data_IF_782609966570
#
_entry.id   IF_782609966570
#
_cell.length_a   1.000
_cell.length_b   1.000
_cell.length_c   1.000
_cell.angle_alpha   90.00
_cell.angle_beta   90.00
_cell.angle_gamma   90.00
#
_symmetry.space_group_name_H-M   'P 1'
#
loop_
_entity.id
_entity.type
_entity.pdbx_description
1 polymer ?
#
# COMPACT_ATOMS: atom_id res chain seq x y z
N UNK A 1 -8.66 -3.27 11.35
CA UNK A 1 -8.64 -1.81 11.92
C UNK A 1 -9.22 -0.63 10.54
N UNK A 2 -9.53 0.37 10.37
CA UNK A 2 -10.48 0.98 9.28
C UNK A 2 -9.88 2.43 9.70
N UNK A 3 -8.54 2.75 10.14
CA UNK A 3 -8.73 4.30 10.24
C UNK A 3 -9.00 5.28 9.58
N UNK A 4 -9.13 5.17 8.31
CA UNK A 4 -9.29 5.73 7.17
C UNK A 4 -10.79 6.19 6.94
N UNK A 5 -11.45 5.12 7.33
CA UNK A 5 -12.71 5.52 7.70
C UNK A 5 -13.61 6.46 8.53
N UNK A 6 -12.73 7.04 9.52
CA UNK A 6 -13.06 7.65 10.24
C UNK A 6 -12.03 9.45 10.19
N UNK A 7 -11.18 9.05 9.15
CA UNK A 7 -10.94 10.40 8.91
C UNK A 7 -11.79 11.10 7.44
N UNK A 8 -12.24 12.02 8.22
CA UNK A 8 -13.16 13.02 7.58
C UNK A 8 -12.42 13.05 6.46
N UNK A 9 -11.81 14.27 6.33
CA UNK A 9 -11.08 14.84 5.19
C UNK A 9 -10.57 13.75 3.93
N UNK A 10 -10.41 13.01 4.56
CA UNK A 10 -9.60 11.45 3.44
C UNK A 10 -11.29 10.76 2.77
N UNK A 11 -12.35 10.53 3.77
CA UNK A 11 -13.63 10.85 3.49
C UNK A 11 -14.20 11.87 2.10
N UNK A 12 -14.05 12.42 2.45
CA UNK A 12 -14.66 13.74 1.88
C UNK A 12 -13.53 14.12 -0.01
N UNK A 13 -12.85 14.60 0.50
CA UNK A 13 -12.09 14.55 -0.44
C UNK A 13 -11.49 13.40 -1.39
N UNK A 14 -11.41 12.17 -0.87
CA UNK A 14 -10.89 10.88 -1.76
C UNK A 14 -11.95 9.88 -1.72
N UNK A 15 -12.85 9.32 -0.40
CA UNK A 15 -13.37 8.31 -0.87
C UNK A 15 -14.87 8.92 -1.77
N UNK A 16 -15.10 9.69 -1.55
CA UNK A 16 -16.31 10.10 -2.00
C UNK A 16 -16.07 10.97 -3.43
N UNK A 17 -14.97 11.35 -3.79
CA UNK A 17 -14.41 12.38 -4.49
C UNK A 17 -14.02 11.37 -5.88
N UNK A 18 -15.21 11.25 -6.98
CA UNK A 18 -14.86 10.90 -8.20
C UNK A 18 -13.64 10.46 -9.11
N UNK A 19 -13.08 12.44 -9.11
CA UNK A 19 -11.77 12.58 -9.60
C UNK A 19 -10.64 11.89 -9.09
N UNK A 20 -10.48 11.33 -7.58
CA UNK A 20 -9.60 10.59 -6.67
C UNK A 20 -9.25 9.44 -7.46
N UNK A 21 -10.21 8.70 -8.99
CA UNK A 21 -9.94 7.89 -9.35
C UNK A 21 -9.91 8.18 -10.67
N UNK A 22 -9.68 9.04 -11.27
CA UNK A 22 -9.57 9.86 -13.01
C UNK A 22 -8.87 8.77 -13.43
N UNK A 23 -7.21 8.79 -12.72
CA UNK A 23 -6.48 8.07 -13.88
C UNK A 23 -6.86 6.33 -14.36
N UNK A 24 -7.35 5.96 -13.06
CA UNK A 24 -7.52 4.25 -13.15
C UNK A 24 -9.11 4.48 -14.19
N UNK A 25 -10.00 4.99 -14.36
CA UNK A 25 -11.04 5.31 -15.39
C UNK A 25 -10.18 5.77 -16.94
N UNK A 26 -9.74 6.51 -17.13
CA UNK A 26 -9.05 6.77 -18.18
C UNK A 26 -8.28 5.50 -18.39
N UNK A 27 -7.81 4.66 -18.15
CA UNK A 27 -7.04 3.38 -18.20
C UNK A 27 -7.89 2.43 -18.56
N UNK A 28 -8.73 2.27 -18.15
CA UNK A 28 -10.04 1.50 -18.39
C UNK A 28 -10.60 1.85 -19.68
N UNK A 29 -10.86 3.07 -19.86
CA UNK A 29 -11.01 3.50 -21.32
C UNK A 29 -10.03 3.50 -22.13
N UNK A 30 -8.86 3.14 -22.11
CA UNK A 30 -7.80 3.09 -22.54
C UNK A 30 -7.42 2.02 -23.78
N UNK A 31 -6.50 2.17 -24.87
CA UNK A 31 -6.27 1.31 -25.75
C UNK A 31 -5.54 0.12 -25.26
N UNK A 32 -4.91 -0.21 -23.89
CA UNK A 32 -4.53 -1.10 -23.18
C UNK A 32 -5.70 -2.44 -22.75
N UNK A 33 -7.00 -1.61 -22.18
CA UNK A 33 -8.50 -2.50 -21.95
C UNK A 33 -9.02 -2.69 -22.79
N UNK A 34 -9.32 -2.37 -23.74
CA UNK A 34 -9.80 -2.29 -25.12
C UNK A 34 -9.50 -3.62 -25.67
N UNK A 35 -8.16 -3.75 -25.79
CA UNK A 35 -7.64 -4.85 -26.39
C UNK A 35 -7.83 -6.14 -25.57
N UNK A 36 -7.95 -6.01 -23.98
CA UNK A 36 -8.39 -7.12 -22.97
C UNK A 36 -10.23 -7.93 -23.43
N UNK A 37 -10.76 -6.57 -23.68
CA UNK A 37 -11.99 -6.61 -23.60
C UNK A 37 -12.12 -7.33 -25.03
N UNK A 38 -11.48 -7.08 -26.07
CA UNK A 38 -11.78 -7.41 -27.75
C UNK A 38 -11.07 -9.22 -27.85
N UNK A 39 -9.89 -9.36 -26.96
CA UNK A 39 -9.39 -10.84 -27.08
C UNK A 39 -10.46 -11.69 -25.38
N UNK A 40 -11.22 -11.08 -24.81
CA UNK A 40 -12.51 -11.68 -24.28
C UNK A 40 -13.14 -11.84 -24.99
N UNK A 41 -13.76 -11.39 -25.75
CA UNK A 41 -15.10 -11.20 -26.56
C UNK A 41 -14.20 -12.01 -27.84
N UNK A 42 -13.32 -12.46 -28.42
CA UNK A 42 -12.77 -12.94 -29.29
C UNK A 42 -12.98 -14.49 -28.66
N UNK A 43 -12.43 -15.13 -27.27
CA UNK A 43 -12.48 -15.98 -26.83
C UNK A 43 -13.89 -16.66 -26.60
N UNK A 44 -14.65 -15.82 -26.13
CA UNK A 44 -16.10 -16.44 -25.77
C UNK A 44 -17.02 -16.19 -27.14
N UNK A 45 -16.28 -16.06 -27.96
CA UNK A 45 -17.08 -16.04 -29.57
C UNK A 45 -18.54 -15.20 -29.46
N UNK A 46 -18.77 -13.75 -28.53
CA UNK A 46 -19.72 -12.50 -28.56
C UNK A 46 -18.84 -11.56 -29.06
N UNK A 47 -20.00 -10.79 -29.27
CA UNK A 47 -19.82 -9.57 -29.82
C UNK A 47 -19.02 -8.79 -29.02
N UNK A 48 -17.82 -7.66 -29.60
CA UNK A 48 -17.01 -7.06 -28.39
C UNK A 48 -17.71 -5.72 -28.17
N UNK A 49 -18.92 -5.34 -28.11
CA UNK A 49 -19.82 -4.71 -27.35
C UNK A 49 -20.42 -5.17 -26.24
N UNK A 50 -20.81 -6.20 -25.95
CA UNK A 50 -20.88 -7.34 -24.79
C UNK A 50 -20.09 -7.35 -23.73
N UNK A 51 -18.89 -6.84 -24.01
CA UNK A 51 -18.07 -7.13 -23.07
C UNK A 51 -17.66 -5.50 -22.51
N UNK A 52 -17.95 -5.31 -21.31
CA UNK A 52 -17.47 -4.08 -20.36
C UNK A 52 -16.25 -4.26 -19.57
N UNK A 53 -15.77 -3.33 -19.30
CA UNK A 53 -14.45 -3.63 -18.92
C UNK A 53 -14.76 -3.77 -17.51
N UNK A 54 -16.17 -3.59 -16.47
CA UNK A 54 -16.49 -3.91 -15.19
C UNK A 54 -16.73 -5.68 -15.56
N UNK A 55 -16.91 -6.03 -16.28
CA UNK A 55 -17.50 -7.41 -16.68
C UNK A 55 -15.47 -8.15 -16.94
N UNK A 56 -14.78 -7.55 -17.58
CA UNK A 56 -13.17 -7.85 -17.67
C UNK A 56 -12.90 -7.64 -16.27
N UNK A 57 -13.13 -6.82 -15.51
CA UNK A 57 -12.62 -6.89 -14.59
C UNK A 57 -13.41 -8.08 -12.99
N UNK A 58 -14.47 -8.22 -13.47
CA UNK A 58 -15.04 -9.05 -12.78
C UNK A 58 -14.58 -10.60 -13.28
N UNK A 59 -14.36 -10.58 -14.42
CA UNK A 59 -13.34 -11.97 -14.60
C UNK A 59 -12.39 -12.22 -14.37
N UNK A 60 -11.75 -11.38 -14.50
CA UNK A 60 -10.38 -11.15 -13.53
C UNK A 60 -10.35 -11.74 -11.81
N UNK A 61 -10.89 -10.90 -11.53
CA UNK A 61 -11.76 -11.23 -9.99
C UNK A 61 -12.04 -12.82 -9.71
N UNK A 62 -13.15 -13.06 -10.36
CA UNK A 62 -13.33 -14.77 -10.14
C UNK A 62 -11.90 -15.97 -10.47
N UNK A 63 -11.44 -15.35 -11.29
CA UNK A 63 -10.16 -16.17 -11.29
C UNK A 63 -9.35 -16.01 -10.23
N UNK A 64 -9.20 -15.34 -9.42
CA UNK A 64 -8.60 -14.88 -8.72
C UNK A 64 -9.00 -15.44 -7.17
N UNK A 65 -10.17 -15.10 -7.22
CA UNK A 65 -10.92 -15.76 -5.90
C UNK A 65 -11.12 -17.41 -5.90
N UNK A 66 -11.61 -17.75 -7.24
CA UNK A 66 -12.02 -19.56 -7.61
C UNK A 66 -9.85 -20.21 -7.13
N UNK A 67 -9.20 -18.99 -7.43
CA UNK A 67 -7.82 -20.01 -7.20
C UNK A 67 -7.51 -20.22 -5.34
N UNK A 68 -7.84 -18.73 -5.18
CA UNK A 68 -7.79 -18.77 -3.17
C UNK A 68 -8.83 -19.63 -2.66
N UNK A 69 -9.44 -19.78 -3.21
CA UNK A 69 -10.93 -20.13 -2.50
C UNK A 69 -10.91 -22.32 -2.48
N UNK A 70 -10.39 -22.13 -3.62
CA UNK A 70 -10.63 -24.10 -4.62
C UNK A 70 -9.04 -24.57 -4.64
N UNK A 71 -7.93 -23.80 -4.76
CA UNK A 71 -6.81 -24.09 -5.47
C UNK A 71 -6.82 -24.93 -6.47
N UNK A 72 -7.88 -24.04 -8.04
CA UNK A 72 -7.93 -24.90 -9.09
C UNK A 72 -7.76 -23.36 -10.17
N UNK A 73 -7.29 -23.67 -11.15
CA UNK A 73 -6.97 -22.32 -12.34
C UNK A 73 -8.53 -22.64 -12.83
N UNK A 74 -8.92 -21.86 -12.43
CA UNK A 74 -10.52 -21.41 -13.07
C UNK A 74 -10.65 -21.15 -14.72
N UNK A 75 -11.89 -21.94 -15.48
CA UNK A 75 -11.73 -21.16 -17.10
C UNK A 75 -11.72 -19.46 -16.75
N UNK A 76 -12.32 -19.17 -15.94
CA UNK A 76 -12.20 -17.91 -16.08
C UNK A 76 -10.64 -17.19 -16.18
N UNK A 77 -9.48 -18.11 -15.58
CA UNK A 77 -8.02 -17.77 -16.15
C UNK A 77 -7.91 -17.56 -16.99
N UNK A 78 -8.54 -18.70 -18.06
CA UNK A 78 -8.22 -19.12 -19.07
C UNK A 78 -9.05 -17.64 -20.51
N UNK A 79 -9.26 -16.87 -19.97
CA UNK A 79 -9.99 -15.33 -20.55
C UNK A 79 -8.30 -14.44 -20.84
N UNK A 80 -7.59 -14.69 -19.81
CA UNK A 80 -6.58 -13.93 -20.01
C UNK A 80 -5.20 -14.50 -20.38
N UNK A 81 -4.19 -13.86 -21.07
CA UNK A 81 -2.72 -14.29 -20.67
C UNK A 81 -2.24 -13.34 -20.06
N UNK A 82 -0.77 -13.51 -19.75
CA UNK A 82 0.13 -12.37 -19.02
C UNK A 82 0.32 -11.29 -19.66
N UNK A 83 0.28 -10.87 -20.67
CA UNK A 83 0.34 -8.97 -21.10
C UNK A 83 -1.42 -8.94 -20.65
N UNK A 84 -2.36 -9.29 -21.01
CA UNK A 84 -3.83 -9.16 -20.15
C UNK A 84 -3.91 -9.04 -18.64
N UNK A 85 -3.22 -10.00 -18.19
CA UNK A 85 -2.88 -9.94 -16.51
C UNK A 85 -2.63 -8.71 -16.06
N UNK A 86 -1.53 -8.12 -16.51
CA UNK A 86 -0.61 -7.45 -16.71
C UNK A 86 -1.47 -5.68 -16.28
N UNK A 87 -2.34 -5.90 -18.06
CA UNK A 87 -3.15 -4.30 -17.65
C UNK A 87 -3.74 -4.93 -16.40
N UNK A 88 -4.81 -5.97 -15.92
CA UNK A 88 -5.41 -5.92 -15.09
C UNK A 88 -4.64 -5.35 -13.86
N UNK A 89 -3.33 -5.85 -13.32
CA UNK A 89 -2.96 -5.58 -12.53
C UNK A 89 -2.25 -4.12 -12.01
N UNK A 90 -2.06 -3.38 -13.20
CA UNK A 90 -1.75 -1.97 -13.83
C UNK A 90 -2.99 -1.00 -13.32
N UNK A 91 -4.33 -1.53 -13.68
CA UNK A 91 -5.05 -1.22 -13.59
C UNK A 91 -5.64 -0.93 -11.50
N UNK A 92 -5.40 -2.05 -11.22
CA UNK A 92 -5.66 -1.87 -9.93
C UNK A 92 -4.67 -1.23 -9.27
N UNK A 93 -3.03 -1.54 -9.86
CA UNK A 93 -2.34 -0.48 -8.90
C UNK A 93 -2.81 1.10 -9.03
N UNK A 94 -3.39 1.70 -10.15
CA UNK A 94 -3.74 2.98 -10.38
C UNK A 94 -5.05 3.36 -9.05
N UNK A 95 -5.80 2.42 -8.86
CA UNK A 95 -6.80 2.39 -7.72
C UNK A 95 -6.54 2.62 -7.09
N UNK A 96 -5.58 1.93 -6.01
CA UNK A 96 -4.62 1.95 -5.06
C UNK A 96 -3.80 3.05 -4.92
N UNK A 97 -3.31 3.16 -5.73
CA UNK A 97 -1.92 4.79 -5.88
C UNK A 97 -2.47 5.79 -5.73
N UNK A 98 -3.59 5.89 -6.46
CA UNK A 98 -4.68 7.51 -6.26
C UNK A 98 -5.85 7.32 -4.79
N UNK A 99 -6.48 6.19 -4.81
CA UNK A 99 -7.25 6.23 -3.60
C UNK A 99 -6.72 5.78 -1.99
N UNK A 100 -5.61 4.95 -2.21
CA UNK A 100 -4.63 4.98 -1.08
C UNK A 100 -3.37 5.06 -0.69
N UNK A 101 -2.66 5.51 -1.56
CA UNK A 101 -0.86 5.71 -1.21
C UNK A 101 -1.12 6.95 -2.15
N UNK A 102 0.53 6.80 -2.77
CA UNK A 102 0.88 8.04 -3.42
C UNK A 102 -0.23 9.19 -3.97
N UNK A 103 -1.20 8.97 -4.48
CA UNK A 103 -1.42 10.20 -5.18
C UNK A 103 -2.24 11.11 -4.56
N UNK A 104 -2.37 11.07 -3.30
CA UNK A 104 -2.66 12.04 -2.15
C UNK A 104 -2.34 12.39 -1.13
N UNK A 105 -1.75 13.48 -0.25
CA UNK A 105 -0.60 13.62 0.76
C UNK A 105 -1.60 12.83 1.96
N UNK A 106 -2.86 13.20 2.37
CA UNK A 106 -4.21 12.45 3.41
C UNK A 106 -3.94 11.13 3.31
N UNK A 107 -3.90 10.84 2.22
CA UNK A 107 -3.73 9.17 2.07
C UNK A 107 -3.59 8.14 2.95
N UNK A 108 -2.17 8.59 3.21
CA UNK A 108 -0.92 8.09 3.88
C UNK A 108 -1.17 8.58 5.35
N UNK A 109 -1.55 9.89 5.50
CA UNK A 109 -2.03 10.27 6.65
C UNK A 109 -2.99 9.63 7.82
N UNK A 110 -3.61 9.25 6.94
CA UNK A 110 -4.72 8.62 7.81
C UNK A 110 -4.47 7.37 8.69
N UNK A 111 -3.29 7.38 8.43
CA UNK A 111 -2.35 6.38 8.89
C UNK A 111 -1.34 6.69 9.75
N UNK A 112 -1.72 7.81 10.52
CA UNK A 112 -0.56 8.75 11.48
C UNK A 112 -0.88 8.17 12.78
N UNK A 113 -1.99 7.53 13.01
CA UNK A 113 -2.56 6.71 14.68
C UNK A 113 -1.83 5.43 14.49
N UNK A 114 -1.57 4.98 13.61
CA UNK A 114 -1.06 3.41 13.93
C UNK A 114 0.35 3.49 13.46
N UNK A 115 1.11 4.58 12.85
CA UNK A 115 2.57 4.97 12.56
C UNK A 115 3.22 5.23 13.92
N UNK A 116 2.24 5.69 15.06
CA UNK A 116 2.38 6.45 16.25
C UNK A 116 1.82 5.51 17.14
N UNK A 117 1.62 4.50 17.23
CA UNK A 117 1.32 3.20 18.04
C UNK A 117 2.38 2.47 17.90
N UNK A 118 3.07 1.96 16.48
CA UNK A 118 3.90 1.02 15.82
C UNK A 118 5.15 1.76 16.84
N UNK A 119 5.51 3.22 16.52
CA UNK A 119 6.53 3.66 17.61
C UNK A 119 6.93 3.78 18.66
N UNK A 120 5.70 3.74 19.08
CA UNK A 120 5.60 4.31 20.65
C UNK A 120 5.84 2.67 21.43
N UNK A 121 5.58 1.79 20.99
CA UNK A 121 6.10 0.19 21.03
C UNK A 121 7.27 0.28 21.52
N UNK A 122 7.88 0.30 19.96
CA UNK A 122 9.33 0.36 19.63
C UNK A 122 10.10 1.10 20.35
N UNK A 123 9.74 2.23 21.26
CA UNK A 123 10.35 3.18 22.40
C UNK A 123 10.05 2.64 23.40
N UNK A 124 9.44 2.36 23.98
CA UNK A 124 8.99 1.79 24.77
C UNK A 124 9.86 -0.03 25.05
N UNK A 125 9.74 -0.81 24.11
CA UNK A 125 10.61 -2.14 24.30
C UNK A 125 12.44 -1.99 24.42
N UNK A 126 12.82 -0.30 23.30
CA UNK A 126 14.16 0.17 23.07
C UNK A 126 14.61 0.68 24.56
N UNK A 127 13.40 1.57 25.49
CA UNK A 127 13.88 1.94 26.68
C UNK A 127 13.65 1.21 27.92
N UNK A 128 13.22 -0.27 27.50
CA UNK A 128 13.37 -1.53 28.77
C UNK A 128 14.52 -2.25 28.82
N UNK A 129 15.12 -2.65 27.45
CA UNK A 129 16.24 -2.88 26.94
C UNK A 129 17.55 -2.08 27.09
N UNK A 130 17.27 -0.76 26.73
CA UNK A 130 18.29 0.02 27.60
C UNK A 130 18.36 0.11 28.91
N UNK A 131 17.55 0.30 29.46
CA UNK A 131 17.40 0.32 31.13
C UNK A 131 17.98 -1.30 32.20
N UNK A 132 18.22 -2.28 30.64
CA UNK A 132 18.66 -3.55 31.65
C UNK A 132 17.24 -4.11 32.31
N UNK A 133 15.68 -3.73 31.78
CA UNK A 133 14.90 -4.35 32.54
C UNK A 133 14.33 -5.46 31.71
N UNK A 134 13.55 -6.29 31.81
CA UNK A 134 12.30 -7.38 31.06
C UNK A 134 11.70 -6.77 30.19
N UNK A 135 12.03 -6.55 28.60
CA UNK A 135 10.69 -6.70 28.04
C UNK A 135 9.39 -6.78 28.45
N UNK A 136 8.52 -6.00 28.87
CA UNK A 136 6.94 -6.54 29.04
C UNK A 136 6.09 -6.69 27.67
N UNK A 137 6.16 -6.43 26.42
CA UNK A 137 5.59 -6.50 25.52
C UNK A 137 6.57 -6.71 24.21
N UNK A 138 6.70 -8.35 24.20
CA UNK A 138 8.17 -8.60 23.06
C UNK A 138 7.07 -8.75 21.61
N UNK A 139 6.10 -9.49 21.68
CA UNK A 139 5.21 -8.98 20.19
C UNK A 139 3.89 -8.52 20.45
N UNK A 140 3.65 -7.74 19.64
CA UNK A 140 2.28 -7.30 19.00
C UNK A 140 1.65 -7.47 18.07
N UNK A 141 0.46 -8.02 17.73
CA UNK A 141 -0.07 -8.72 16.72
C UNK A 141 -1.19 -7.51 16.18
N UNK A 142 -1.40 -7.13 15.09
CA UNK A 142 -2.43 -6.16 14.85
C UNK A 142 -3.18 -6.73 12.94
N UNK A 143 -4.26 -7.02 12.74
CA UNK A 143 -4.99 -7.65 12.00
C UNK A 143 -5.96 -6.45 11.34
N UNK A 144 -5.50 -5.97 10.15
CA UNK A 144 -5.89 -5.27 9.41
C UNK A 144 -6.40 -5.26 8.08
N UNK A 145 -6.89 -4.32 7.14
CA UNK A 145 -7.47 -4.79 5.30
C UNK A 145 -5.78 -4.56 4.93
N UNK A 146 -5.86 -4.74 3.15
CA UNK A 146 -4.72 -4.22 2.55
C UNK A 146 -4.69 -2.69 2.76
N UNK A 147 -5.64 -2.00 2.59
CA UNK A 147 -6.17 -0.43 2.85
C UNK A 147 -5.98 0.10 3.82
N UNK A 148 -5.62 -0.97 5.38
CA UNK A 148 -4.87 -0.32 6.32
C UNK A 148 -3.24 -0.67 5.92
N UNK A 149 -2.82 -1.51 5.46
CA UNK A 149 -1.26 -2.01 5.47
C UNK A 149 -0.74 -0.33 4.64
N UNK A 150 -1.33 -0.52 3.36
CA UNK A 150 -0.84 0.26 2.45
C UNK A 150 -0.78 1.47 2.77
N UNK A 151 -1.22 2.80 3.15
CA UNK A 151 -1.37 4.15 3.78
C UNK A 151 -0.57 4.15 4.63
N UNK A 152 0.27 3.02 5.64
CA UNK A 152 0.92 2.78 6.63
C UNK A 152 2.82 2.66 5.81
N UNK A 153 2.47 1.67 4.93
CA UNK A 153 3.59 1.40 3.64
C UNK A 153 4.09 2.25 3.01
N UNK A 154 3.42 3.33 2.83
CA UNK A 154 2.79 4.80 2.00
C UNK A 154 3.57 6.00 2.82
N UNK A 155 3.11 6.08 4.44
CA UNK A 155 3.23 6.82 4.85
C UNK A 155 5.00 6.59 5.24
N UNK A 156 5.45 5.70 5.61
CA UNK A 156 7.31 4.98 5.63
C UNK A 156 8.12 5.28 4.46
N UNK A 157 7.28 5.83 3.25
CA UNK A 157 7.85 6.01 2.08
C UNK A 157 7.92 4.84 0.90
N UNK A 158 7.94 3.12 1.30
CA UNK A 158 8.11 2.13 0.39
C UNK A 158 7.37 2.16 -0.44
N UNK A 159 8.43 1.67 -1.67
CA UNK A 159 7.91 1.66 -2.81
C UNK A 159 7.30 3.28 -3.82
N UNK A 160 7.86 4.34 -3.31
CA UNK A 160 7.88 5.08 -4.34
C UNK A 160 8.15 5.58 -5.20
N UNK A 161 7.97 5.15 -6.74
CA UNK A 161 8.30 5.57 -7.72
C UNK A 161 8.96 7.03 -7.78
N UNK A 162 9.81 6.86 -8.88
CA UNK A 162 10.20 8.16 -8.91
C UNK A 162 8.92 9.00 -10.31
N UNK A 163 8.67 8.66 -10.99
CA UNK A 163 7.01 9.05 -11.22
C UNK A 163 5.60 8.32 -11.48
N UNK A 164 4.92 9.51 -10.77
CA UNK A 164 3.43 9.14 -10.34
C UNK A 164 2.99 8.02 -11.53
N UNK A 165 2.23 6.95 -10.98
CA UNK A 165 1.23 6.06 -12.18
C UNK A 165 0.48 6.83 -12.51
N UNK A 166 -0.27 6.87 -14.31
CA UNK A 166 -0.93 7.53 -14.73
C UNK A 166 -1.65 6.42 -15.60
N UNK A 167 -2.58 6.85 -16.51
CA UNK A 167 -3.60 6.22 -17.28
C UNK A 167 -2.57 6.14 -18.42
N UNK A 168 -1.26 6.83 -18.90
CA UNK A 168 -1.13 7.08 -19.99
C UNK A 168 0.88 6.36 -20.14
N UNK A 169 1.14 6.12 -18.55
CA UNK A 169 2.80 5.61 -18.97
C UNK A 169 2.56 3.84 -18.40
N UNK A 170 1.49 3.16 -18.62
CA UNK A 170 2.11 1.72 -18.52
C UNK A 170 2.48 0.99 -18.85
N UNK A 171 3.46 1.41 -20.04
CA UNK A 171 4.44 0.86 -20.72
C UNK A 171 5.82 1.26 -19.85
N UNK A 172 6.07 2.29 -19.76
CA UNK A 172 7.13 3.39 -19.17
C UNK A 172 7.27 2.67 -17.41
N UNK A 173 6.09 1.99 -16.77
CA UNK A 173 5.91 1.65 -15.50
C UNK A 173 6.07 0.07 -15.48
N UNK A 174 6.25 -0.68 -16.50
CA UNK A 174 6.52 -2.33 -15.99
C UNK A 174 7.88 -2.30 -15.46
N UNK A 175 8.59 -1.94 -15.02
CA UNK A 175 9.04 -1.93 -13.66
C UNK A 175 9.01 -1.14 -12.64
N UNK A 176 7.56 -1.12 -12.52
CA UNK A 176 7.43 -0.16 -11.56
C UNK A 176 7.58 -0.58 -9.72
N UNK A 177 8.27 0.26 -8.48
CA UNK A 177 8.04 -0.42 -7.74
C UNK A 177 6.76 -0.44 -6.96
N UNK A 178 5.70 0.38 -7.14
CA UNK A 178 4.54 0.60 -6.39
C UNK A 178 3.30 -0.66 -7.34
N UNK A 179 4.17 -1.60 -6.62
CA UNK A 179 2.80 -3.28 -7.61
C UNK A 179 2.00 -4.03 -6.26
N UNK A 180 0.87 -3.43 -6.36
CA UNK A 180 0.15 -4.26 -5.48
C UNK A 180 -0.05 -5.65 -5.15
N UNK A 181 0.33 -6.28 -6.17
CA UNK A 181 0.13 -7.76 -6.44
C UNK A 181 1.36 -8.13 -5.48
N UNK A 182 2.86 -7.46 -5.08
CA UNK A 182 3.46 -7.97 -4.36
C UNK A 182 3.64 -7.56 -3.31
N UNK A 183 2.85 -6.38 -3.19
CA UNK A 183 3.21 -5.21 -1.78
C UNK A 183 1.90 -5.77 -0.79
N UNK A 184 0.79 -5.83 -1.36
CA UNK A 184 -0.44 -6.39 -1.04
C UNK A 184 -1.37 -7.61 -1.08
N UNK A 185 -0.80 -8.91 -1.56
CA UNK A 185 -1.22 -10.22 -1.77
C UNK A 185 -1.82 -10.67 -0.49
N UNK A 186 -2.96 -11.65 -0.60
CA UNK A 186 -3.55 -12.21 0.53
C UNK A 186 -2.65 -12.34 1.42
N UNK A 187 -3.27 -12.54 2.88
CA UNK A 187 -2.45 -12.71 4.10
C UNK A 187 -0.75 -11.72 3.61
N UNK A 188 -0.96 -10.54 3.23
CA UNK A 188 0.11 -9.74 3.45
C UNK A 188 0.61 -8.91 4.65
N UNK A 189 1.88 -9.15 5.00
CA UNK A 189 2.11 -8.79 6.77
C UNK A 189 3.27 -7.69 6.60
N UNK A 190 3.37 -7.15 7.50
CA UNK A 190 4.46 -6.24 7.77
C UNK A 190 4.98 -6.51 8.89
N UNK A 191 6.48 -7.13 9.25
CA UNK A 191 7.09 -7.38 10.39
C UNK A 191 8.14 -6.32 10.34
N UNK A 192 7.84 -5.37 12.02
CA UNK A 192 9.11 -4.72 12.51
C UNK A 192 9.80 -5.42 13.55
N UNK A 193 11.06 -5.96 13.67
CA UNK A 193 11.79 -6.40 14.62
C UNK A 193 13.12 -5.88 14.90
N UNK A 194 12.70 -5.61 16.21
CA UNK A 194 13.68 -4.73 17.13
C UNK A 194 14.88 -5.74 17.62
N UNK A 195 16.50 -5.37 16.93
CA UNK A 195 16.91 -6.65 17.57
C UNK A 195 17.71 -5.83 18.77
N UNK A 196 18.11 -6.75 19.44
CA UNK A 196 19.42 -6.32 20.54
C UNK A 196 20.64 -6.87 20.31
N UNK A 197 21.83 -5.80 19.98
CA UNK A 197 23.04 -6.49 19.28
C UNK A 197 24.25 -6.26 20.46
N UNK A 198 23.74 -5.94 21.69
CA UNK A 198 24.15 -5.57 22.55
C UNK A 198 25.02 -4.07 22.78
N UNK A 199 25.52 -4.11 24.04
CA UNK A 199 26.06 -2.63 24.26
C UNK A 199 25.42 -1.42 23.63
N UNK A 200 23.70 -1.51 23.63
CA UNK A 200 23.13 -0.55 23.52
C UNK A 200 22.80 -0.34 21.93
N UNK A 201 23.11 -1.33 21.18
CA UNK A 201 23.27 -1.37 19.29
C UNK A 201 22.07 -1.42 19.43
N UNK A 202 20.54 -1.39 19.43
CA UNK A 202 19.88 -1.43 18.95
C UNK A 202 19.39 -1.40 17.56
N UNK A 203 18.87 -2.54 16.55
CA UNK A 203 18.83 -1.75 15.21
C UNK A 203 17.18 -2.93 14.65
N UNK A 204 16.64 -2.12 13.87
CA UNK A 204 15.61 -2.22 13.41
C UNK A 204 15.79 -2.84 11.62
N UNK A 205 14.71 -3.78 11.72
CA UNK A 205 14.46 -4.75 10.36
C UNK A 205 12.95 -4.29 10.11
N UNK A 206 12.70 -3.90 8.99
CA UNK A 206 11.16 -4.32 8.30
C UNK A 206 11.67 -5.44 7.25
N UNK A 207 10.21 -6.10 7.59
CA UNK A 207 9.60 -7.34 6.62
C UNK A 207 8.82 -7.04 5.92
N UNK A 208 8.45 -7.30 4.55
CA UNK A 208 7.28 -7.48 4.07
C UNK A 208 6.70 -8.55 3.26
N UNK A 209 5.83 -9.36 3.20
CA UNK A 209 5.43 -10.28 3.23
C UNK A 209 6.90 -11.53 3.23
N UNK A 210 6.83 -11.09 4.56
CA UNK A 210 8.15 -12.17 5.26
C UNK A 210 9.41 -11.78 4.69
N UNK A 211 9.79 -10.92 3.45
CA UNK A 211 10.82 -10.27 2.72
C UNK A 211 11.43 -9.38 3.67
N UNK A 212 13.09 -9.39 3.80
CA UNK A 212 13.54 -7.94 4.52
C UNK A 212 13.53 -6.96 3.26
N UNK A 213 12.80 -5.81 3.16
CA UNK A 213 13.06 -4.74 2.86
C UNK A 213 13.55 -3.46 3.24
N UNK A 214 14.27 -2.27 2.91
CA UNK A 214 15.34 -1.37 3.52
C UNK A 214 14.26 -0.23 3.41
N UNK A 215 14.61 0.38 4.37
CA UNK A 215 13.88 1.48 4.80
C UNK A 215 14.40 2.14 3.70
N UNK A 216 13.53 3.27 2.96
CA UNK A 216 13.77 4.18 1.96
C UNK A 216 14.60 5.62 2.61
N UNK A 217 15.43 5.49 1.90
CA UNK A 217 16.55 6.56 2.43
C UNK A 217 17.28 6.73 3.67
N UNK A 218 17.34 5.30 4.07
CA UNK A 218 18.51 4.66 4.92
C UNK A 218 19.57 3.59 4.28
N UNK A 219 19.24 3.37 2.81
CA UNK A 219 20.40 2.05 2.19
C UNK A 219 21.50 2.62 1.95
N UNK A 220 22.26 3.53 2.18
CA UNK A 220 23.78 4.08 2.01
C UNK A 220 24.36 3.54 2.97
N UNK A 221 23.51 3.04 4.10
CA UNK A 221 24.17 2.19 5.48
C UNK A 221 23.89 0.70 5.13
N UNK A 222 24.84 -0.11 4.59
CA UNK A 222 24.85 -1.20 3.83
C UNK A 222 24.22 -2.89 4.61
N UNK A 223 23.38 -2.33 5.73
CA UNK A 223 22.38 -3.29 6.62
C UNK A 223 21.00 -3.10 6.25
N UNK A 224 20.24 -4.23 5.60
CA UNK A 224 19.08 -4.18 6.14
C UNK A 224 18.30 -4.15 7.25
N UNK A 225 19.51 -3.78 8.57
CA UNK A 225 18.85 -3.52 9.40
C UNK A 225 19.95 -2.40 9.57
N UNK A 226 19.31 -0.92 9.74
CA UNK A 226 20.05 0.21 10.43
C UNK A 226 19.42 0.11 11.94
N UNK A 227 20.25 1.45 12.41
CA UNK A 227 20.04 1.33 13.85
C UNK A 227 18.65 2.05 14.20
N UNK A 228 18.14 1.32 15.25
CA UNK A 228 16.47 2.22 15.79
C UNK A 228 16.79 3.71 16.07
N UNK A 229 17.82 4.08 16.34
CA UNK A 229 17.58 5.41 16.47
C UNK A 229 18.34 6.46 14.95
N UNK A 230 18.47 6.18 13.80
CA UNK A 230 18.78 6.37 12.72
C UNK A 230 17.21 6.50 12.01
N UNK A 231 16.90 5.27 12.37
CA UNK A 231 15.56 5.19 12.05
C UNK A 231 14.65 5.84 12.50
N UNK A 232 14.27 6.11 13.87
CA UNK A 232 14.09 7.56 14.33
C UNK A 232 14.02 8.99 14.06
N UNK A 233 15.53 9.16 13.92
CA UNK A 233 15.31 10.45 13.37
C UNK A 233 15.49 10.35 11.94
N UNK A 234 15.41 9.59 11.04
CA UNK A 234 14.57 9.68 9.33
C UNK A 234 13.34 10.12 9.25
N UNK A 235 12.71 9.32 10.29
CA UNK A 235 10.96 9.64 10.32
C UNK A 235 10.87 10.79 11.72
N UNK A 236 11.48 11.46 12.09
CA UNK A 236 10.88 12.59 13.06
C UNK A 236 10.53 13.48 13.04
N UNK A 237 10.16 14.32 11.78
CA UNK A 237 9.39 15.19 11.41
C UNK A 237 7.51 14.45 11.49
N UNK A 238 7.68 13.23 11.18
CA UNK A 238 6.52 12.71 11.11
C UNK A 238 5.76 12.61 12.68
N UNK A 239 7.08 11.37 13.65
CA UNK A 239 6.54 11.28 15.34
C UNK A 239 6.59 12.68 16.05
N UNK A 240 7.02 13.87 15.08
CA UNK A 240 6.08 14.90 15.94
C UNK A 240 5.58 15.56 15.50
N UNK A 241 4.72 15.90 14.47
CA UNK A 241 3.89 16.41 13.49
C UNK A 241 2.62 15.67 13.06
N UNK A 242 2.70 14.21 12.45
CA UNK A 242 1.55 13.80 11.79
C UNK A 242 0.63 13.22 13.08
N UNK A 243 -0.46 13.80 13.33
CA UNK A 243 -1.46 14.02 14.06
C UNK A 243 -2.66 13.66 13.49
N UNK A 244 -3.15 12.38 13.73
CA UNK A 244 -4.58 11.90 13.29
C UNK A 244 -5.72 12.84 13.26
N UNK A 245 -6.00 13.08 14.36
CA UNK A 245 -7.08 14.12 14.65
C UNK A 245 -6.85 16.07 13.91
N UNK A 246 -5.96 16.23 13.32
CA UNK A 246 -5.37 17.40 12.81
C UNK A 246 -5.37 17.39 11.11
N UNK A 247 -4.66 15.99 11.05
CA UNK A 247 -4.52 15.66 9.24
C UNK A 247 -5.83 15.60 8.91
N UNK A 248 -6.70 14.61 9.87
CA UNK A 248 -8.23 14.28 9.00
C UNK A 248 -9.53 15.48 9.45
N UNK A 249 -8.96 16.78 9.64
CA UNK A 249 -10.40 17.82 9.87
C UNK A 249 -10.18 18.75 8.33
N UNK A 250 -11.29 17.97 7.68
CA UNK A 250 -11.81 19.66 6.53
C UNK A 250 -11.32 20.43 6.63
N UNK A 251 -11.06 21.31 7.34
CA UNK A 251 -10.72 22.96 7.47
C UNK A 251 -9.97 23.03 8.93
N UNK A 252 -8.45 23.58 8.53
CA UNK A 252 -8.15 24.22 9.34
C UNK A 252 -8.33 25.16 10.26
N UNK A 253 -8.62 24.80 11.71
CA UNK A 253 -9.20 25.48 12.54
C UNK A 253 -8.27 27.30 12.36
N UNK A 254 -8.69 28.20 12.10
CA UNK A 254 -8.06 29.56 11.97
C UNK A 254 -6.84 29.77 13.01
N UNK A 255 -6.10 29.76 13.02
CA UNK A 255 -4.87 30.17 13.67
C UNK A 255 -4.98 31.36 14.35
N UNK A 256 -5.73 31.13 15.49
CA UNK A 256 -5.83 32.44 16.13
C UNK A 256 -4.32 33.49 16.40
N UNK A 257 -4.65 34.75 15.79
CA UNK A 257 -3.75 35.68 15.78
C UNK A 257 -3.43 36.10 17.03
#
# INVERSE_FOLDING_TARGET
>A
MRFFDKCTRFVEEIDKNATASAEMQLFKEGPEMRRVQEKIASRLRVPYQSITEEMAEAAFDLCAYEFAIKAVNSPWCCLFDEVDALVMEYSNDLKQFWKRSYGHDINSKASCILFHDVFSRLDKAANEIKSGQQVTEAVTIQIGHAETLLPLLTLLGFFRDSEALKSTNFAQQAQRSFRTSYMMPYAANLLLVLYDCGNGDLRLQALLNEKPVAFPGLTDLTSSMPRYEDVRSHYRELLRGCDFETECQLFNKPVDS
#
